data_IF_044971605240
#
_entry.id   IF_044971605240
#
_cell.length_a   1.000
_cell.length_b   1.000
_cell.length_c   1.000
_cell.angle_alpha   90.00
_cell.angle_beta   90.00
_cell.angle_gamma   90.00
#
_symmetry.space_group_name_H-M   'P 1'
#
loop_
_entity.id
_entity.type
_entity.pdbx_description
1 polymer ?
#
# COMPACT_ATOMS: atom_id res chain seq x y z
N UNK A 1 15.62 5.43 15.56
CA UNK A 1 16.94 5.51 16.88
C UNK A 1 18.29 5.62 15.98
N UNK A 2 18.39 4.84 15.21
CA UNK A 2 19.90 4.79 14.08
C UNK A 2 20.14 6.25 13.60
N UNK A 3 20.89 6.67 13.58
CA UNK A 3 20.74 8.38 12.78
C UNK A 3 21.20 7.99 11.68
N UNK A 4 22.09 6.74 11.37
CA UNK A 4 22.57 6.80 9.70
C UNK A 4 21.49 6.21 8.93
N UNK A 5 20.46 5.07 9.93
CA UNK A 5 19.18 4.70 9.24
C UNK A 5 18.33 5.81 9.00
N UNK A 6 18.07 6.95 9.60
CA UNK A 6 17.03 8.19 9.46
C UNK A 6 17.46 8.59 8.64
N UNK A 7 18.90 9.35 8.35
CA UNK A 7 19.13 9.95 7.19
C UNK A 7 19.13 9.26 6.14
N UNK A 8 19.41 7.58 5.84
CA UNK A 8 19.29 7.03 4.79
C UNK A 8 17.69 7.39 4.77
N UNK A 9 16.64 6.93 5.57
CA UNK A 9 15.70 6.68 5.16
C UNK A 9 15.13 8.36 4.53
N UNK A 10 15.47 9.34 4.52
CA UNK A 10 15.09 11.27 4.72
C UNK A 10 15.82 11.01 3.13
N UNK A 11 16.91 10.82 2.84
CA UNK A 11 17.54 10.70 1.79
C UNK A 11 16.69 9.40 0.39
N UNK A 12 16.02 8.82 1.12
CA UNK A 12 15.30 8.04 -0.06
C UNK A 12 13.78 8.88 -0.19
N UNK A 13 13.14 9.61 0.74
CA UNK A 13 12.15 10.50 0.47
C UNK A 13 12.37 11.88 -0.16
N UNK A 14 13.77 12.11 -0.15
CA UNK A 14 14.26 13.08 -0.68
C UNK A 14 13.32 14.70 -0.75
N UNK A 15 12.65 15.17 1.18
CA UNK A 15 11.44 16.12 0.76
C UNK A 15 12.21 17.33 0.40
N UNK A 16 11.43 18.10 -0.26
CA UNK A 16 11.50 19.02 -1.12
C UNK A 16 10.52 20.42 0.29
N UNK A 17 10.74 21.78 -0.02
CA UNK A 17 10.32 22.59 0.11
C UNK A 17 8.75 22.86 -0.71
N UNK A 18 7.50 23.46 -0.15
CA UNK A 18 6.30 23.30 -0.97
C UNK A 18 5.71 22.14 -1.30
N UNK A 19 6.69 20.75 -0.96
CA UNK A 19 5.40 19.58 -0.93
C UNK A 19 4.96 19.54 0.43
N UNK A 20 3.99 18.71 0.18
CA UNK A 20 2.73 18.30 1.71
C UNK A 20 2.85 16.80 1.88
N UNK A 21 3.36 16.30 3.09
CA UNK A 21 3.57 15.32 3.34
C UNK A 21 2.32 14.81 4.30
N UNK A 22 2.26 13.19 4.53
CA UNK A 22 1.64 12.89 5.30
C UNK A 22 2.12 12.04 6.02
N UNK A 23 2.47 11.97 7.61
CA UNK A 23 3.31 11.32 8.26
C UNK A 23 2.19 10.26 9.20
N UNK A 24 2.55 8.83 8.78
CA UNK A 24 1.23 7.87 9.63
C UNK A 24 2.48 7.38 10.89
N UNK A 25 2.07 8.00 12.03
CA UNK A 25 2.59 6.79 13.32
C UNK A 25 3.90 7.65 13.85
N UNK A 26 4.17 9.27 13.82
CA UNK A 26 5.68 9.29 13.90
C UNK A 26 6.08 9.10 15.48
N UNK A 27 5.37 8.64 16.01
CA UNK A 27 6.02 7.97 17.29
C UNK A 27 6.52 9.15 18.01
N UNK A 28 8.22 9.18 18.46
CA UNK A 28 8.94 10.13 19.21
C UNK A 28 9.21 11.14 18.30
N UNK A 29 9.03 11.25 16.55
CA UNK A 29 9.57 12.65 16.16
C UNK A 29 10.76 11.84 15.27
N UNK A 30 10.99 10.74 15.24
CA UNK A 30 12.60 10.53 14.74
C UNK A 30 12.10 10.92 12.93
N UNK A 31 11.39 11.15 12.13
CA UNK A 31 11.42 11.31 11.03
C UNK A 31 10.34 12.11 11.01
N UNK A 32 9.58 13.32 11.87
CA UNK A 32 9.09 13.96 12.12
C UNK A 32 10.13 14.97 11.82
N UNK A 33 11.03 15.25 12.85
CA UNK A 33 11.94 16.74 12.87
C UNK A 33 12.65 16.84 11.92
N UNK A 34 13.43 16.23 10.50
CA UNK A 34 14.23 15.79 9.37
C UNK A 34 13.14 16.62 8.37
N UNK A 35 11.80 15.90 8.61
CA UNK A 35 10.85 16.22 7.54
C UNK A 35 10.08 17.82 7.55
N UNK A 36 9.71 18.53 8.73
CA UNK A 36 9.58 19.56 8.91
C UNK A 36 10.58 20.21 8.99
N UNK A 37 11.83 20.00 9.17
CA UNK A 37 13.13 20.42 8.75
C UNK A 37 13.89 20.63 7.22
N UNK A 38 12.99 20.07 6.72
CA UNK A 38 12.95 19.94 4.88
C UNK A 38 12.49 21.42 4.16
N UNK A 39 11.61 21.97 5.14
CA UNK A 39 10.59 23.32 4.48
C UNK A 39 9.31 22.29 3.60
N UNK A 40 8.67 21.02 3.73
CA UNK A 40 7.92 20.78 3.25
C UNK A 40 6.49 21.35 4.27
N UNK A 41 5.39 20.70 4.03
CA UNK A 41 4.22 21.01 4.87
C UNK A 41 4.00 19.90 5.38
N UNK A 42 3.97 19.54 6.42
CA UNK A 42 3.98 18.40 7.21
C UNK A 42 2.73 18.16 8.04
N UNK A 43 1.72 17.72 7.89
CA UNK A 43 0.34 16.24 8.37
C UNK A 43 1.12 15.12 8.86
N UNK A 44 0.62 15.01 10.35
CA UNK A 44 0.75 14.00 11.36
C UNK A 44 -0.84 12.96 11.35
N UNK A 45 -0.79 11.89 11.62
CA UNK A 45 -1.76 11.25 12.06
C UNK A 45 -1.43 10.05 13.28
N UNK A 46 -1.62 10.59 14.08
CA UNK A 46 -0.97 9.88 15.59
C UNK A 46 -2.45 9.57 16.37
N UNK A 47 -1.97 8.28 17.17
CA UNK A 47 -3.42 7.52 17.64
C UNK A 47 -2.80 7.58 19.08
N UNK A 48 -1.46 7.74 19.74
CA UNK A 48 -1.39 7.78 21.34
C UNK A 48 -1.50 9.02 21.25
N UNK A 49 -2.39 9.49 22.68
CA UNK A 49 -2.55 10.97 22.89
C UNK A 49 -1.06 11.17 24.03
N UNK A 50 -0.97 10.34 24.30
CA UNK A 50 0.86 11.37 24.86
C UNK A 50 1.96 11.47 24.15
N UNK A 51 1.70 10.58 22.92
CA UNK A 51 2.84 11.30 21.87
C UNK A 51 2.49 12.04 20.66
N UNK A 52 1.12 12.16 20.89
CA UNK A 52 0.30 13.34 20.34
C UNK A 52 0.45 14.86 21.14
N UNK A 53 0.48 14.40 22.47
CA UNK A 53 0.52 16.19 23.20
C UNK A 53 1.91 16.11 23.24
N UNK A 54 2.85 15.38 22.92
CA UNK A 54 4.62 15.71 23.07
C UNK A 54 4.67 16.47 21.56
N UNK A 55 4.22 15.49 20.64
CA UNK A 55 4.12 16.61 19.44
C UNK A 55 3.85 17.49 19.16
N UNK A 56 2.78 17.99 19.98
CA UNK A 56 1.85 19.39 19.64
C UNK A 56 2.88 20.38 20.25
N UNK A 57 3.58 20.32 21.14
CA UNK A 57 4.06 20.79 22.07
C UNK A 57 5.13 21.45 21.52
N UNK A 58 6.13 19.89 21.15
CA UNK A 58 7.87 20.50 20.65
C UNK A 58 7.29 21.32 19.10
N UNK A 59 6.39 21.59 18.20
CA UNK A 59 6.05 21.63 16.90
C UNK A 59 4.68 23.18 17.05
N UNK A 60 4.66 23.66 18.47
CA UNK A 60 3.88 24.66 18.52
C UNK A 60 3.89 25.90 17.66
N UNK A 61 5.47 26.23 17.37
CA UNK A 61 5.38 27.40 16.60
C UNK A 61 5.94 27.09 15.29
N UNK A 62 5.42 26.08 14.59
CA UNK A 62 5.57 25.37 13.47
C UNK A 62 4.63 25.71 12.58
N UNK A 63 4.44 26.68 11.72
CA UNK A 63 3.19 26.84 11.03
C UNK A 63 3.04 25.95 9.93
N UNK A 64 4.04 24.96 9.36
CA UNK A 64 3.79 24.02 8.80
C UNK A 64 3.75 22.32 9.36
N UNK A 65 3.31 22.94 10.14
CA UNK A 65 3.05 21.13 10.67
C UNK A 65 1.69 21.32 11.90
N UNK A 66 0.85 20.15 11.54
CA UNK A 66 -0.29 19.97 11.98
C UNK A 66 -0.50 18.19 12.09
N UNK A 67 -1.20 18.71 13.33
CA UNK A 67 -1.29 17.39 14.07
C UNK A 67 -2.85 16.93 14.22
N UNK A 68 -2.93 15.85 13.81
CA UNK A 68 -4.45 14.66 13.12
C UNK A 68 -4.36 14.06 14.85
N UNK A 69 -4.89 13.90 15.66
CA UNK A 69 -4.85 12.89 16.85
C UNK A 69 -6.20 12.07 16.51
N UNK A 70 -5.89 10.87 15.49
CA UNK A 70 -7.01 9.69 15.72
C UNK A 70 -6.26 8.59 15.04
N UNK A 71 -7.40 7.33 14.57
CA UNK A 71 -6.75 6.00 13.71
C UNK A 71 -7.00 6.56 12.09
N UNK A 72 -5.34 6.22 11.90
CA UNK A 72 -5.17 6.40 10.11
C UNK A 72 -5.86 5.36 9.70
N UNK A 73 -6.76 4.41 9.95
CA UNK A 73 -8.11 3.46 9.48
C UNK A 73 -9.02 4.51 8.73
N UNK A 74 -9.48 5.33 9.45
CA UNK A 74 -10.86 6.07 9.45
C UNK A 74 -9.99 7.33 9.01
N UNK A 75 -9.43 7.80 8.73
CA UNK A 75 -8.43 8.93 8.44
C UNK A 75 -8.53 9.34 6.88
N UNK A 76 -9.69 10.66 6.55
CA UNK A 76 -10.09 10.53 5.40
C UNK A 76 -8.71 11.70 4.83
N UNK A 77 -8.16 11.61 3.76
CA UNK A 77 -7.09 12.56 3.39
C UNK A 77 -8.10 13.34 2.40
N UNK A 78 -8.84 13.29 1.68
CA UNK A 78 -9.78 14.52 1.27
C UNK A 78 -9.86 15.58 2.51
N UNK A 79 -9.74 15.48 3.53
CA UNK A 79 -9.55 16.68 4.23
C UNK A 79 -8.47 17.21 4.63
N UNK A 80 -6.95 17.03 3.70
CA UNK A 80 -5.95 17.56 3.32
C UNK A 80 -6.03 18.22 1.93
N UNK A 81 -6.74 17.53 1.24
CA UNK A 81 -6.63 18.09 0.23
C UNK A 81 -7.92 17.58 -1.35
N UNK A 82 -8.03 18.46 -2.28
CA UNK A 82 -8.75 17.66 -3.32
C UNK A 82 -7.70 17.63 -4.56
N UNK A 83 -6.16 18.21 -4.36
CA UNK A 83 -5.59 18.30 -5.46
C UNK A 83 -4.80 17.06 -5.86
N UNK A 84 -4.96 16.18 -7.33
CA UNK A 84 -4.35 14.96 -7.48
C UNK A 84 -3.25 15.18 -6.80
N UNK A 85 -3.00 13.92 -6.56
CA UNK A 85 -1.30 13.42 -7.01
C UNK A 85 -0.45 14.69 -5.99
N UNK A 86 -0.88 15.32 -5.02
CA UNK A 86 -0.44 16.17 -3.76
C UNK A 86 0.05 15.89 -2.82
N UNK A 87 -0.03 14.64 -2.05
CA UNK A 87 0.29 14.59 -0.91
C UNK A 87 1.66 12.96 -1.29
N UNK A 88 2.50 13.17 -0.45
CA UNK A 88 3.55 12.03 -0.21
C UNK A 88 3.15 11.44 1.09
N UNK A 89 3.06 10.01 1.31
CA UNK A 89 2.75 9.63 2.77
C UNK A 89 3.78 8.45 2.70
N UNK A 90 4.17 9.06 4.58
CA UNK A 90 5.35 8.61 5.02
C UNK A 90 4.94 7.51 6.03
N UNK A 91 6.02 6.89 6.46
CA UNK A 91 4.98 5.96 8.04
C UNK A 91 5.93 5.05 8.15
N UNK A 92 6.52 4.60 9.53
CA UNK A 92 6.73 3.87 10.12
C UNK A 92 5.20 3.09 10.58
N UNK A 93 4.92 2.10 9.70
CA UNK A 93 3.71 1.29 9.77
C UNK A 93 3.97 0.19 11.19
N UNK A 94 3.00 0.07 12.22
CA UNK A 94 2.85 -0.62 13.08
C UNK A 94 2.97 -2.20 12.43
N UNK A 95 2.77 -3.51 12.44
CA UNK A 95 3.31 -4.66 11.84
C UNK A 95 1.57 -5.01 12.08
N UNK A 96 0.71 -4.74 12.98
CA UNK A 96 -0.49 -5.38 12.91
C UNK A 96 -1.45 -4.79 12.37
N UNK A 97 -1.21 -3.34 11.57
CA UNK A 97 -1.94 -2.54 10.68
C UNK A 97 -1.22 -2.37 9.41
N UNK A 98 -0.31 -3.13 9.29
CA UNK A 98 0.35 -2.26 7.74
C UNK A 98 -0.60 -2.50 6.71
N UNK A 99 -1.15 -3.97 6.42
CA UNK A 99 -1.84 -4.67 5.37
C UNK A 99 -3.12 -3.31 5.45
N UNK A 100 -3.79 -3.29 6.27
CA UNK A 100 -4.78 -2.67 6.43
C UNK A 100 -4.93 -1.26 5.93
N UNK A 101 -4.15 -1.04 6.48
CA UNK A 101 -3.59 0.80 6.16
C UNK A 101 -3.19 1.03 4.53
N UNK A 102 -2.24 0.07 3.75
CA UNK A 102 -2.12 0.35 2.55
C UNK A 102 -3.71 0.12 2.05
N UNK A 103 -4.28 -0.94 2.04
CA UNK A 103 -5.71 -0.96 1.41
C UNK A 103 -6.88 0.68 2.06
N UNK A 104 -6.75 1.04 2.95
CA UNK A 104 -7.10 2.49 3.21
C UNK A 104 -6.54 3.47 2.00
N UNK A 105 -5.48 3.57 2.06
CA UNK A 105 -4.65 4.76 1.58
C UNK A 105 -5.12 4.77 -0.01
N UNK A 106 -4.86 3.16 -0.28
CA UNK A 106 -5.09 2.88 -1.83
C UNK A 106 -6.52 3.47 -2.32
N UNK A 107 -7.57 3.59 -1.13
CA UNK A 107 -9.29 4.18 -1.62
C UNK A 107 -8.75 5.40 -1.95
N UNK A 108 -7.46 6.38 -1.75
CA UNK A 108 -7.60 7.55 -2.29
C UNK A 108 -5.98 7.66 -3.28
N UNK A 109 -5.85 6.66 -3.73
CA UNK A 109 -4.92 6.87 -4.39
C UNK A 109 -4.54 7.96 -5.68
N UNK A 110 -5.57 8.58 -5.71
CA UNK A 110 -5.75 9.82 -6.62
C UNK A 110 -5.16 11.14 -6.12
N UNK A 111 -5.15 10.96 -5.26
CA UNK A 111 -4.28 12.20 -4.14
C UNK A 111 -2.94 11.93 -3.71
N UNK A 112 -2.45 10.50 -3.98
CA UNK A 112 -1.50 10.34 -3.80
C UNK A 112 -0.34 10.61 -4.50
N UNK A 113 0.91 11.22 -4.22
CA UNK A 113 2.06 11.46 -5.44
C UNK A 113 2.95 10.06 -5.10
N UNK A 114 3.40 10.14 -3.86
CA UNK A 114 4.17 8.25 -3.52
C UNK A 114 3.38 8.38 -2.28
N UNK A 115 4.26 6.93 -1.75
CA UNK A 115 4.44 6.40 -0.31
C UNK A 115 5.90 5.79 -0.02
N UNK A 116 6.31 6.13 1.16
CA UNK A 116 7.55 5.77 1.23
C UNK A 116 7.17 4.79 2.77
N UNK A 117 7.28 3.68 3.37
CA UNK A 117 7.17 2.88 4.62
C UNK A 117 8.30 2.42 4.62
N UNK A 118 8.34 2.08 6.17
CA UNK A 118 8.95 0.90 6.74
C UNK A 118 8.14 -0.10 7.06
N UNK A 119 8.31 -1.52 6.50
CA UNK A 119 7.72 -2.68 7.02
C UNK A 119 7.98 -3.69 7.53
N UNK A 120 8.01 -4.83 8.02
CA UNK A 120 8.55 -6.25 8.28
C UNK A 120 8.84 -6.52 6.54
N UNK A 121 10.03 -7.22 6.90
CA UNK A 121 10.80 -7.20 5.35
C UNK A 121 10.00 -8.57 4.85
N UNK A 122 9.08 -9.57 5.00
CA UNK A 122 8.50 -10.28 4.78
C UNK A 122 7.25 -9.87 4.10
N UNK A 123 6.53 -8.71 4.17
CA UNK A 123 5.74 -7.85 3.85
C UNK A 123 6.23 -7.02 2.47
N UNK A 124 7.24 -6.51 2.94
CA UNK A 124 7.93 -5.99 1.59
C UNK A 124 7.80 -6.63 0.86
N UNK A 125 8.65 -8.24 0.95
CA UNK A 125 8.43 -8.94 -0.32
C UNK A 125 7.62 -9.56 -0.76
N UNK A 126 6.55 -9.52 -0.41
CA UNK A 126 5.06 -9.67 -0.76
C UNK A 126 4.50 -8.30 -1.39
N UNK A 127 4.98 -7.40 -1.47
CA UNK A 127 4.72 -6.20 -2.35
C UNK A 127 5.34 -6.64 -3.36
N UNK A 128 6.27 -6.57 -3.38
CA UNK A 128 7.57 -6.67 -4.44
C UNK A 128 7.53 -7.77 -5.50
N UNK A 129 6.98 -9.26 -4.94
CA UNK A 129 6.89 -10.09 -5.15
C UNK A 129 5.99 -10.11 -7.07
N UNK A 130 6.68 -11.61 -8.19
CA UNK A 130 6.36 -11.76 -9.55
C UNK A 130 5.72 -12.73 -9.60
N UNK A 131 4.71 -13.11 -10.27
CA UNK A 131 4.50 -14.27 -10.62
C UNK A 131 5.77 -15.33 -10.35
N UNK A 132 4.93 -16.28 -10.31
CA UNK A 132 6.08 -17.84 -9.89
C UNK A 132 7.03 -16.94 -8.71
N UNK A 133 7.03 -16.35 -8.15
CA UNK A 133 7.73 -16.37 -6.90
C UNK A 133 6.71 -16.67 -5.63
N UNK A 134 7.41 -17.49 -4.47
CA UNK A 134 6.46 -17.95 -3.37
C UNK A 134 5.86 -16.88 -2.78
N UNK A 135 6.36 -15.87 -2.42
CA UNK A 135 5.63 -14.72 -2.19
C UNK A 135 4.68 -13.98 -2.54
N UNK A 136 4.52 -14.58 -3.74
CA UNK A 136 3.32 -14.01 -4.88
C UNK A 136 2.15 -14.11 -4.37
N UNK A 137 1.06 -13.58 -4.31
CA UNK A 137 0.22 -13.67 -3.82
C UNK A 137 -1.32 -12.30 -3.38
N UNK A 138 -2.15 -12.49 -2.77
CA UNK A 138 -3.66 -11.57 -2.96
C UNK A 138 -2.97 -9.83 -2.54
N UNK A 139 -1.97 -9.94 -1.78
CA UNK A 139 -1.30 -8.55 -1.43
C UNK A 139 -0.32 -8.00 -3.19
N UNK A 140 0.10 -8.63 -3.30
CA UNK A 140 1.45 -8.66 -4.53
C UNK A 140 0.40 -7.86 -5.76
N UNK A 141 -0.99 -8.66 -5.91
CA UNK A 141 -1.11 -8.64 -7.02
C UNK A 141 -2.31 -6.65 -6.72
N UNK A 142 -2.83 -6.85 -5.63
CA UNK A 142 -3.84 -5.98 -5.30
C UNK A 142 -3.21 -4.65 -5.28
N UNK A 143 -2.03 -4.45 -4.13
CA UNK A 143 -0.83 -2.90 -4.44
C UNK A 143 -0.32 -3.15 -5.69
N UNK A 144 0.09 -4.06 -6.37
CA UNK A 144 0.57 -3.84 -7.84
C UNK A 144 -0.22 -3.35 -8.88
N UNK A 145 -1.74 -3.78 -8.57
CA UNK A 145 -2.60 -3.15 -9.18
C UNK A 145 -3.20 -1.75 -9.57
N UNK A 146 -2.85 -0.73 -8.36
CA UNK A 146 -2.91 0.55 -7.87
C UNK A 146 -1.57 0.95 -8.10
N UNK A 147 -0.52 0.46 -7.92
CA UNK A 147 1.16 1.23 -7.47
C UNK A 147 1.98 0.29 -8.23
N UNK A 148 3.17 0.77 -8.42
CA UNK A 148 4.81 0.27 -9.04
C UNK A 148 5.23 0.21 -7.55
N UNK A 149 5.77 -0.50 -7.35
CA UNK A 149 6.58 -1.45 -6.14
C UNK A 149 7.83 -1.52 -5.94
N UNK A 150 8.89 -0.17 -5.21
CA UNK A 150 10.27 -0.79 -4.97
C UNK A 150 10.83 -1.07 -4.10
N UNK A 151 11.38 -2.28 -3.49
CA UNK A 151 12.42 -2.49 -3.04
C UNK A 151 13.65 -1.64 -2.36
N UNK A 152 13.56 -0.69 -1.30
CA UNK A 152 14.70 -0.25 -1.65
C UNK A 152 16.31 -0.52 -0.77
N UNK A 153 15.74 -0.50 0.78
CA UNK A 153 16.84 -1.25 1.27
C UNK A 153 16.28 -1.98 3.07
N UNK A 154 17.22 -2.64 3.42
CA UNK A 154 16.92 -3.51 4.74
C UNK A 154 17.01 -2.69 5.65
N UNK A 155 16.35 -2.50 7.04
CA UNK A 155 16.43 -1.87 8.47
C UNK A 155 16.66 -3.42 9.73
N UNK A 156 18.09 -3.17 9.97
CA UNK A 156 18.41 -4.59 10.75
C UNK A 156 17.89 -3.83 12.28
N UNK A 157 17.19 -4.99 13.18
CA UNK A 157 16.63 -4.82 14.61
C UNK A 157 17.30 -3.74 15.00
N UNK A 158 18.51 -3.95 15.30
CA UNK A 158 19.71 -2.94 16.05
C UNK A 158 19.44 -1.34 15.93
N UNK A 159 18.68 -1.39 14.32
CA UNK A 159 17.98 0.36 14.58
C UNK A 159 17.00 1.28 15.38
N UNK A 160 16.57 0.11 16.12
CA UNK A 160 15.59 0.45 17.07
C UNK A 160 15.36 0.29 18.31
N UNK A 161 14.55 1.12 19.11
CA UNK A 161 14.46 0.69 20.98
C UNK A 161 12.84 0.70 21.03
N UNK A 162 12.63 -0.53 21.92
CA UNK A 162 13.28 -1.55 21.94
C UNK A 162 13.30 -2.82 20.50
N UNK A 163 14.57 -3.25 20.36
CA UNK A 163 14.77 -4.24 19.07
C UNK A 163 13.41 -4.79 18.66
N UNK A 164 13.01 -4.66 17.57
CA UNK A 164 11.48 -6.04 17.14
C UNK A 164 12.73 -7.08 17.18
N UNK A 165 11.52 -8.44 16.88
CA UNK A 165 12.70 -9.55 16.87
C UNK A 165 12.98 -10.11 14.93
N UNK A 166 12.23 -9.13 14.19
CA UNK A 166 12.54 -9.67 12.86
C UNK A 166 13.34 -7.84 12.42
N UNK A 167 13.84 -8.14 10.91
CA UNK A 167 13.97 -7.33 10.08
C UNK A 167 12.74 -6.82 9.46
N UNK A 168 12.72 -5.39 9.57
CA UNK A 168 12.34 -4.30 8.84
C UNK A 168 12.76 -4.30 7.08
N UNK A 169 12.20 -3.39 6.13
CA UNK A 169 12.49 -3.17 4.91
C UNK A 169 11.83 -1.61 4.87
N UNK A 170 12.53 -0.81 4.00
CA UNK A 170 11.68 0.30 3.23
C UNK A 170 11.14 -0.29 1.80
N UNK A 171 9.89 0.43 1.47
CA UNK A 171 9.69 0.51 0.54
C UNK A 171 9.04 1.78 -0.30
N UNK A 172 9.11 1.78 -1.61
CA UNK A 172 8.37 2.56 -2.00
C UNK A 172 7.14 2.17 -2.88
N UNK A 173 6.22 3.25 -2.80
CA UNK A 173 4.65 2.62 -3.60
C UNK A 173 4.58 3.70 -4.52
N UNK A 174 4.31 3.93 -5.75
CA UNK A 174 4.23 4.85 -6.54
C UNK A 174 2.75 4.66 -7.44
N UNK A 175 1.37 5.54 -7.34
CA UNK A 175 0.24 5.04 -8.09
C UNK A 175 0.77 5.16 -9.70
N UNK A 176 -0.04 4.52 -10.32
CA UNK A 176 0.18 4.42 -11.39
C UNK A 176 -0.52 5.73 -12.10
N UNK A 177 -0.26 6.09 -13.23
CA UNK A 177 -0.22 7.16 -13.81
C UNK A 177 -1.32 7.17 -15.01
N UNK A 178 -1.27 6.47 -15.18
CA UNK A 178 -2.14 5.50 -16.81
C UNK A 178 -2.26 3.99 -16.70
N UNK A 179 -3.08 3.64 -16.54
CA UNK A 179 -3.66 2.23 -16.60
C UNK A 179 -4.26 1.68 -17.65
N UNK A 180 -3.35 1.02 -18.44
CA UNK A 180 -3.79 0.56 -19.55
C UNK A 180 -5.17 -0.22 -19.73
N UNK A 181 -4.68 -1.26 -18.66
CA UNK A 181 -5.78 -2.43 -17.98
C UNK A 181 -6.17 -2.09 -16.83
N UNK A 182 -7.37 -1.28 -16.92
CA UNK A 182 -8.56 -0.96 -15.86
C UNK A 182 -9.71 -2.37 -15.68
N UNK A 183 -9.80 -2.52 -14.21
CA UNK A 183 -11.15 -3.37 -14.19
C UNK A 183 -12.11 -2.42 -14.24
N UNK A 184 -13.43 -3.15 -15.08
CA UNK A 184 -14.48 -2.61 -15.05
C UNK A 184 -15.43 -2.75 -13.50
N UNK A 185 -15.22 -3.90 -13.06
CA UNK A 185 -15.83 -3.41 -11.79
C UNK A 185 -14.32 -4.27 -10.94
N UNK A 186 -13.99 -3.12 -9.76
CA UNK A 186 -13.13 -2.96 -8.72
C UNK A 186 -13.58 -3.54 -8.00
N UNK A 187 -14.91 -4.40 -7.43
CA UNK A 187 -15.13 -5.12 -6.48
C UNK A 187 -14.78 -6.44 -7.07
N UNK A 188 -15.54 -6.74 -7.94
CA UNK A 188 -15.47 -8.20 -8.67
C UNK A 188 -14.00 -8.84 -8.94
N UNK A 189 -12.86 -7.70 -9.15
CA UNK A 189 -11.20 -7.56 -9.28
C UNK A 189 -10.91 -8.07 -7.82
N UNK A 190 -11.01 -7.44 -6.89
CA UNK A 190 -10.69 -8.00 -5.43
C UNK A 190 -11.48 -9.24 -5.15
N UNK A 191 -12.96 -9.40 -5.06
CA UNK A 191 -12.86 -10.53 -5.05
C UNK A 191 -12.33 -11.92 -6.01
N UNK A 192 -12.09 -11.72 -7.18
CA UNK A 192 -11.48 -12.74 -7.81
C UNK A 192 -9.84 -13.30 -7.33
N UNK A 193 -9.67 -12.03 -6.88
CA UNK A 193 -7.94 -12.00 -6.15
C UNK A 193 -8.50 -12.83 -5.28
N UNK A 194 -9.17 -12.14 -4.08
CA UNK A 194 -9.36 -13.10 -3.04
C UNK A 194 -9.90 -14.79 -2.98
N UNK A 195 -10.70 -15.05 -3.97
CA UNK A 195 -10.57 -16.53 -4.09
C UNK A 195 -9.86 -17.34 -4.59
N UNK A 196 -9.62 -16.57 -5.92
CA UNK A 196 -7.84 -17.55 -6.48
C UNK A 196 -6.87 -18.01 -5.35
N UNK A 197 -6.38 -16.73 -4.45
CA UNK A 197 -5.58 -17.44 -3.24
C UNK A 197 -6.25 -18.16 -2.15
N UNK A 198 -7.39 -18.24 -2.12
CA UNK A 198 -8.28 -19.09 -0.77
C UNK A 198 -7.75 -20.46 -0.73
N UNK A 199 -7.30 -20.65 -1.97
CA UNK A 199 -6.15 -22.35 -2.28
C UNK A 199 -5.27 -22.18 -3.25
N UNK A 200 -4.00 -21.38 -2.45
CA UNK A 200 -2.73 -21.85 -3.44
C UNK A 200 -1.74 -23.09 -4.18
N UNK A 201 -2.89 -24.43 -3.58
CA UNK A 201 -2.44 -25.25 -4.40
C UNK A 201 -3.58 -26.10 -5.50
N UNK A 202 -4.67 -25.02 -5.13
CA UNK A 202 -5.22 -25.77 -6.63
C UNK A 202 -4.62 -24.84 -7.98
N UNK A 203 -5.44 -25.49 -9.04
CA UNK A 203 -5.62 -24.83 -9.79
C UNK A 203 -6.69 -23.55 -10.23
N UNK A 204 -6.86 -22.96 -11.25
CA UNK A 204 -7.94 -21.45 -11.20
C UNK A 204 -9.40 -22.32 -11.32
N UNK A 205 -9.31 -22.78 -11.71
CA UNK A 205 -10.82 -24.59 -12.36
C UNK A 205 -11.52 -24.49 -11.34
N UNK A 206 -10.19 -25.28 -9.88
CA UNK A 206 -11.10 -25.47 -8.83
C UNK A 206 -10.97 -24.12 -7.73
N UNK A 207 -10.36 -23.03 -7.74
CA UNK A 207 -10.52 -22.37 -6.90
C UNK A 207 -11.66 -21.02 -7.13
N UNK A 208 -12.23 -20.96 -8.37
CA UNK A 208 -12.88 -20.27 -8.91
C UNK A 208 -14.22 -20.72 -9.50
N UNK A 209 -14.61 -22.06 -9.06
CA UNK A 209 -15.45 -22.63 -9.58
C UNK A 209 -16.77 -21.94 -8.50
N UNK A 210 -16.94 -21.22 -7.30
CA UNK A 210 -17.81 -20.60 -7.05
C UNK A 210 -18.08 -19.32 -7.82
N UNK A 211 -17.07 -18.52 -8.81
CA UNK A 211 -17.43 -17.45 -9.42
C UNK A 211 -17.57 -17.57 -10.72
N UNK A 212 -17.43 -18.65 -11.07
CA UNK A 212 -17.31 -18.76 -12.91
C UNK A 212 -18.54 -19.87 -13.41
N UNK A 213 -18.66 -20.82 -12.36
CA UNK A 213 -19.99 -21.68 -12.13
C UNK A 213 -20.47 -22.25 -13.68
N UNK A 214 -21.59 -21.62 -14.10
CA UNK A 214 -22.20 -22.14 -15.41
C UNK A 214 -21.68 -21.08 -16.52
N UNK A 215 -20.38 -20.21 -16.31
CA UNK A 215 -20.04 -19.43 -17.14
C UNK A 215 -18.96 -20.42 -18.26
N UNK A 216 -19.05 -19.96 -19.28
CA UNK A 216 -18.85 -20.57 -20.63
C UNK A 216 -17.01 -20.12 -20.68
N UNK A 217 -15.92 -21.49 -20.07
CA UNK A 217 -15.00 -21.31 -19.13
C UNK A 217 -13.50 -21.13 -20.90
N UNK A 218 -14.28 -21.55 -21.93
CA UNK A 218 -13.67 -21.67 -23.25
C UNK A 218 -13.46 -20.03 -23.56
N UNK A 219 -14.04 -18.66 -23.03
CA UNK A 219 -14.43 -17.52 -23.62
C UNK A 219 -13.45 -16.74 -22.08
N UNK A 220 -13.12 -17.35 -21.55
CA UNK A 220 -12.16 -16.57 -20.62
C UNK A 220 -10.79 -16.43 -21.32
N UNK A 221 -9.82 -15.00 -20.51
CA UNK A 221 -8.48 -15.23 -21.47
C UNK A 221 -7.53 -15.51 -20.65
N UNK A 222 -7.30 -16.80 -19.90
CA UNK A 222 -6.69 -17.74 -18.79
C UNK A 222 -6.60 -18.86 -19.04
N UNK A 223 -5.76 -19.71 -18.86
CA UNK A 223 -5.91 -20.64 -19.11
C UNK A 223 -5.81 -21.35 -17.50
N UNK A 224 -7.25 -22.14 -17.23
CA UNK A 224 -7.49 -22.82 -16.15
C UNK A 224 -7.27 -23.45 -15.23
N UNK A 225 -6.36 -24.12 -16.03
CA UNK A 225 -5.31 -25.31 -15.41
C UNK A 225 -4.20 -24.82 -14.84
N UNK A 226 -3.88 -23.55 -15.37
CA UNK A 226 -2.69 -22.73 -13.94
C UNK A 226 -2.98 -22.34 -12.61
N UNK A 227 -2.36 -21.95 -12.00
CA UNK A 227 -2.40 -21.65 -10.51
C UNK A 227 -2.72 -20.43 -9.85
N UNK A 228 -3.10 -19.59 -9.20
CA UNK A 228 -3.29 -18.38 -9.00
C UNK A 228 -1.69 -17.47 -9.24
N UNK A 229 -0.78 -18.38 -8.54
CA UNK A 229 0.42 -17.38 -8.60
C UNK A 229 1.26 -17.50 -9.74
N UNK A 230 0.70 -17.88 -10.53
CA UNK A 230 0.98 -18.27 -12.03
C UNK A 230 0.65 -16.68 -12.80
N UNK A 231 -0.44 -16.27 -12.52
CA UNK A 231 -1.27 -15.17 -13.47
C UNK A 231 -0.36 -13.78 -12.78
N UNK A 232 -0.24 -12.97 -13.82
CA UNK A 232 0.30 -11.47 -14.04
C UNK A 232 -1.14 -10.90 -13.39
N UNK A 233 -0.72 -9.56 -12.94
CA UNK A 233 -1.67 -8.38 -12.66
C UNK A 233 -3.06 -8.30 -13.85
N UNK A 234 -2.02 -7.80 -15.12
CA UNK A 234 -2.81 -7.79 -16.28
C UNK A 234 -4.09 -9.06 -16.38
N UNK A 235 -3.10 -10.48 -16.38
CA UNK A 235 -4.42 -11.13 -16.14
C UNK A 235 -5.46 -11.44 -15.53
N UNK A 236 -5.35 -11.08 -14.17
CA UNK A 236 -6.43 -11.05 -13.22
C UNK A 236 -7.37 -10.22 -13.46
N UNK A 237 -6.76 -8.33 -14.28
CA UNK A 237 -7.75 -7.70 -14.46
C UNK A 237 -8.81 -7.96 -15.78
N UNK A 238 -7.55 -8.94 -16.96
CA UNK A 238 -8.58 -9.29 -18.36
C UNK A 238 -9.25 -10.52 -18.01
N UNK A 239 -9.07 -11.33 -16.84
CA UNK A 239 -10.34 -12.60 -16.42
C UNK A 239 -11.57 -11.54 -15.51
N UNK A 240 -11.36 -10.53 -14.51
CA UNK A 240 -12.02 -10.19 -14.21
C UNK A 240 -13.25 -9.93 -14.90
N UNK A 241 -12.36 -8.55 -16.29
CA UNK A 241 -13.46 -8.00 -17.00
C UNK A 241 -14.07 -8.72 -18.23
N UNK A 242 -13.46 -10.14 -18.45
CA UNK A 242 -14.55 -11.24 -19.11
C UNK A 242 -15.89 -11.59 -18.14
N UNK A 243 -14.98 -12.23 -16.70
CA UNK A 243 -16.43 -12.97 -15.86
C UNK A 243 -17.58 -11.36 -15.86
N UNK A 244 -17.16 -10.40 -15.83
CA UNK A 244 -17.82 -8.95 -15.80
C UNK A 244 -18.92 -9.14 -17.04
N UNK A 245 -18.47 -9.35 -18.57
CA UNK A 245 -19.05 -9.11 -19.50
C UNK A 245 -19.70 -10.25 -19.79
N UNK A 246 -19.13 -11.37 -19.42
CA UNK A 246 -20.16 -13.19 -19.36
C UNK A 246 -21.49 -12.47 -18.49
N UNK A 247 -21.22 -12.20 -17.18
CA UNK A 247 -22.43 -12.20 -16.73
C UNK A 247 -23.58 -11.06 -17.03
N UNK A 248 -23.30 -9.70 -17.32
CA UNK A 248 -23.91 -8.96 -17.92
C UNK A 248 -24.81 -9.45 -19.33
N UNK A 249 -24.44 -10.17 -20.24
CA UNK A 249 -24.34 -11.10 -21.19
C UNK A 249 -25.92 -12.22 -20.89
N UNK A 250 -25.26 -12.73 -20.13
CA UNK A 250 -26.30 -14.35 -18.97
C UNK A 250 -27.54 -13.47 -18.50
N UNK A 251 -27.60 -11.98 -18.22
CA UNK A 251 -28.94 -11.58 -17.56
C UNK A 251 -29.79 -10.54 -18.77
N UNK A 252 -29.40 -10.52 -20.17
CA UNK A 252 -30.15 -10.59 -21.14
C UNK A 252 -31.19 -11.66 -21.78
#
# INVERSE_FOLDING_TARGET
HDAHIIRKIIQAIAPQPGQHLLEIGPGQGALTIPLVNSGATLDVVELDRDLAGWLQHHFADCERFTLHMGDVLKFDLHTLTQLPRSIRVIGNLPYNISTPCLFHLLESEALIDDMTFMLQKEVVQRLAATPDDDEYGRLSVMVQYFCSVEYLFDVPPGAFKPAPKVTSAIVRLVPHRHTKDQAMDSTLLRDLVRTAFSQRRKTLRNCLKPMIGDLDASALPVDLALRPENLTVADYVRLSNAICRLRHDATR
#
